data_IF_432593492181
#
_entry.id   IF_432593492181
#
_cell.length_a   1.000
_cell.length_b   1.000
_cell.length_c   1.000
_cell.angle_alpha   90.00
_cell.angle_beta   90.00
_cell.angle_gamma   90.00
#
_symmetry.space_group_name_H-M   'P 1'
#
loop_
_entity.id
_entity.type
_entity.pdbx_description
1 polymer ?
#
# COMPACT_ATOMS: atom_id res chain seq x y z
N UNK A 1 21.79 -11.09 19.61
CA UNK A 1 20.28 -11.11 20.61
C UNK A 1 19.13 -10.59 20.39
N UNK A 2 18.03 -11.45 20.44
CA UNK A 2 16.87 -10.67 20.44
C UNK A 2 16.64 -9.35 21.56
N UNK A 3 16.05 -8.46 21.13
CA UNK A 3 15.04 -7.31 22.22
C UNK A 3 13.91 -7.83 22.87
N UNK A 4 13.65 -8.23 23.31
CA UNK A 4 12.29 -8.12 23.79
C UNK A 4 11.94 -6.94 24.49
N UNK A 5 10.91 -6.11 23.87
CA UNK A 5 10.49 -5.45 24.28
C UNK A 5 8.76 -6.11 24.91
N UNK A 6 8.80 -6.18 26.06
CA UNK A 6 7.43 -6.42 26.84
C UNK A 6 6.56 -5.07 26.99
N UNK A 7 6.08 -4.85 25.99
CA UNK A 7 4.79 -3.99 25.80
C UNK A 7 3.28 -4.37 26.91
N UNK A 8 3.44 -4.11 28.03
CA UNK A 8 2.16 -4.41 28.66
C UNK A 8 0.52 -5.02 27.96
N UNK A 9 0.46 -6.25 27.98
CA UNK A 9 -0.74 -7.38 27.69
C UNK A 9 -0.98 -8.31 29.01
N UNK A 10 -2.09 -8.12 29.35
CA UNK A 10 -2.72 -9.03 30.52
C UNK A 10 -2.24 -10.10 29.79
N UNK A 11 -2.17 -11.20 31.14
CA UNK A 11 -1.84 -12.44 31.26
C UNK A 11 -2.06 -13.50 30.05
N UNK A 12 -2.49 -13.15 28.94
CA UNK A 12 -3.36 -14.28 27.85
C UNK A 12 -2.89 -13.91 26.58
N UNK A 13 -2.18 -13.43 26.38
CA UNK A 13 -1.76 -13.20 24.77
C UNK A 13 0.14 -13.58 24.85
N UNK A 14 0.16 -14.10 24.26
CA UNK A 14 1.74 -14.45 23.45
C UNK A 14 2.24 -14.46 22.44
N UNK A 15 2.59 -13.08 22.10
CA UNK A 15 2.95 -12.67 21.09
C UNK A 15 4.11 -13.12 20.41
N UNK A 16 4.54 -13.37 19.49
CA UNK A 16 5.65 -14.03 18.52
C UNK A 16 6.21 -12.95 17.38
N UNK A 17 6.91 -12.18 17.83
CA UNK A 17 7.63 -11.13 16.50
C UNK A 17 8.48 -11.93 15.57
N UNK A 18 8.40 -11.40 14.22
CA UNK A 18 9.40 -12.07 13.68
C UNK A 18 9.91 -10.55 12.88
N UNK A 19 10.98 -10.34 12.90
CA UNK A 19 11.62 -9.08 12.11
C UNK A 19 12.04 -9.35 10.60
N UNK A 20 11.97 -8.80 9.91
CA UNK A 20 12.14 -9.19 8.61
C UNK A 20 12.73 -7.50 7.96
N UNK A 21 14.15 -6.88 8.11
CA UNK A 21 14.21 -6.24 8.12
C UNK A 21 13.07 -4.48 8.82
N UNK A 22 13.04 -3.98 8.04
CA UNK A 22 12.12 -2.76 8.80
C UNK A 22 10.63 -3.23 8.85
N UNK A 23 10.48 -4.20 8.25
CA UNK A 23 9.10 -5.01 8.55
C UNK A 23 8.44 -5.64 9.98
N UNK A 24 7.72 -5.32 10.48
CA UNK A 24 7.41 -6.57 11.80
C UNK A 24 5.99 -7.22 11.37
N UNK A 25 6.95 -8.40 11.65
CA UNK A 25 5.21 -9.30 11.63
C UNK A 25 4.84 -9.84 13.08
N UNK A 26 3.96 -9.66 13.12
CA UNK A 26 3.33 -10.08 14.14
C UNK A 26 2.43 -11.34 14.20
N UNK A 27 2.55 -12.64 14.47
CA UNK A 27 1.65 -13.82 15.01
C UNK A 27 0.68 -13.55 16.53
N UNK A 28 -0.56 -13.63 16.08
CA UNK A 28 -0.97 -13.76 17.60
C UNK A 28 -1.60 -15.24 17.35
N UNK A 29 -1.70 -15.89 19.02
CA UNK A 29 -2.28 -16.90 19.56
C UNK A 29 -2.44 -16.71 20.06
N UNK A 30 -4.11 -16.68 20.47
CA UNK A 30 -4.90 -16.51 21.63
C UNK A 30 -4.77 -17.94 22.42
N UNK A 31 -4.64 -17.99 23.86
CA UNK A 31 -4.66 -19.34 24.47
C UNK A 31 -6.34 -18.95 25.56
N UNK A 32 -6.98 -19.86 24.73
CA UNK A 32 -8.36 -19.96 25.85
C UNK A 32 -8.15 -21.29 26.92
N UNK A 33 -7.99 -21.25 27.98
CA UNK A 33 -7.66 -22.40 28.83
C UNK A 33 -9.21 -23.67 28.84
N UNK A 34 -9.94 -22.91 28.56
CA UNK A 34 -11.21 -23.60 28.74
C UNK A 34 -11.60 -24.39 27.25
N UNK A 35 -10.96 -24.35 25.81
CA UNK A 35 -11.59 -24.29 24.61
C UNK A 35 -10.10 -25.32 23.83
N UNK A 36 -9.18 -25.01 24.33
CA UNK A 36 -7.81 -26.15 23.96
C UNK A 36 -7.45 -24.73 22.66
N UNK A 37 -6.29 -25.37 21.45
CA UNK A 37 -6.10 -25.00 20.78
C UNK A 37 -7.32 -24.43 19.48
N UNK A 38 -8.34 -23.64 19.81
CA UNK A 38 -8.55 -22.87 18.33
C UNK A 38 -7.79 -22.35 17.54
N UNK A 39 -7.93 -23.46 16.50
CA UNK A 39 -7.04 -23.10 14.65
C UNK A 39 -7.73 -22.15 14.42
N UNK A 40 -8.06 -20.71 14.77
CA UNK A 40 -9.21 -19.73 14.26
C UNK A 40 -8.13 -19.34 12.88
N UNK A 41 -8.79 -18.58 12.20
CA UNK A 41 -8.51 -18.17 10.89
C UNK A 41 -7.79 -17.30 10.54
N UNK A 42 -6.05 -17.28 9.98
CA UNK A 42 -5.26 -16.58 9.96
C UNK A 42 -5.60 -15.41 9.33
N UNK A 43 -6.35 -14.20 10.15
CA UNK A 43 -6.72 -12.72 9.94
C UNK A 43 -5.05 -11.93 9.77
N UNK A 44 -5.00 -12.07 8.85
CA UNK A 44 -3.76 -10.62 8.28
C UNK A 44 -4.20 -9.48 7.97
N UNK A 45 -4.33 -8.82 9.18
CA UNK A 45 -4.52 -7.63 9.90
C UNK A 45 -3.52 -6.67 9.88
N UNK A 46 -2.91 -5.58 8.81
CA UNK A 46 -2.48 -4.59 7.80
C UNK A 46 -3.00 -3.26 9.07
N UNK A 47 -2.09 -3.01 10.30
CA UNK A 47 -2.30 -1.52 10.91
C UNK A 47 -1.29 -0.37 10.75
N UNK A 48 -2.02 0.65 10.66
CA UNK A 48 -0.86 1.57 10.36
C UNK A 48 -1.77 2.58 11.37
N UNK A 49 -0.66 3.57 11.46
CA UNK A 49 -0.64 4.81 12.59
C UNK A 49 -2.17 5.06 13.34
N UNK A 50 -2.76 3.65 14.17
CA UNK A 50 -3.66 4.05 15.49
C UNK A 50 -5.27 4.88 14.93
N UNK A 51 -5.67 4.60 13.90
CA UNK A 51 -7.08 5.16 13.94
C UNK A 51 -8.07 4.42 12.95
N UNK A 52 -9.07 3.59 13.35
CA UNK A 52 -10.04 3.19 12.31
C UNK A 52 -10.67 4.45 11.70
N UNK A 53 -10.49 5.18 10.89
CA UNK A 53 -11.95 6.22 10.38
C UNK A 53 -12.26 6.17 9.69
N UNK A 54 -13.54 5.66 10.25
CA UNK A 54 -15.05 5.60 9.26
C UNK A 54 -15.54 6.69 9.48
N UNK A 55 -14.99 7.30 8.08
CA UNK A 55 -15.65 8.51 7.93
C UNK A 55 -16.79 8.43 7.08
N UNK A 56 -18.13 9.31 7.23
CA UNK A 56 -19.25 8.83 6.70
C UNK A 56 -19.11 9.87 5.31
N UNK A 57 -19.23 8.98 4.07
CA UNK A 57 -19.16 9.86 2.61
C UNK A 57 -18.25 9.05 1.60
N UNK A 58 -19.26 7.45 1.28
CA UNK A 58 -18.64 6.85 0.40
C UNK A 58 -17.08 6.32 0.75
N UNK A 59 -17.34 5.99 1.39
CA UNK A 59 -15.65 5.61 2.15
C UNK A 59 -15.67 4.13 2.15
N UNK A 60 -14.84 3.26 0.86
CA UNK A 60 -14.23 1.89 0.59
C UNK A 60 -14.15 1.36 2.33
N UNK A 61 -14.67 0.41 2.44
CA UNK A 61 -14.38 -0.10 3.97
C UNK A 61 -13.38 -1.19 3.49
N UNK A 62 -11.73 -0.98 3.77
CA UNK A 62 -10.86 -1.27 3.51
C UNK A 62 -10.63 -2.23 4.29
N UNK A 63 -11.27 -3.18 4.43
CA UNK A 63 -10.89 -4.59 5.69
C UNK A 63 -9.36 -5.18 5.53
N UNK A 64 -8.60 -4.77 4.52
CA UNK A 64 -7.12 -5.53 4.43
C UNK A 64 -6.88 -4.12 3.87
N UNK A 65 -6.14 -3.41 4.23
CA UNK A 65 -4.62 -1.95 3.88
C UNK A 65 -3.35 -1.80 4.59
N UNK A 66 -2.58 -1.54 4.06
CA UNK A 66 -1.55 -1.00 4.64
C UNK A 66 -1.60 0.41 4.05
N UNK A 67 -1.59 1.00 5.77
CA UNK A 67 -1.10 2.11 5.04
C UNK A 67 0.25 2.95 6.02
N UNK A 68 1.18 3.22 5.25
CA UNK A 68 2.43 3.74 5.65
C UNK A 68 2.86 5.65 5.31
N UNK A 69 1.45 5.83 5.09
CA UNK A 69 1.74 7.29 4.64
C UNK A 69 2.08 8.52 5.69
N UNK A 70 2.46 9.26 5.32
CA UNK A 70 2.84 10.45 6.17
C UNK A 70 4.29 9.50 7.29
N UNK A 71 5.40 9.24 6.55
CA UNK A 71 6.13 8.64 7.11
C UNK A 71 7.73 9.96 6.33
N UNK A 72 9.07 9.07 7.22
CA UNK A 72 9.73 9.11 6.50
C UNK A 72 10.90 8.07 6.17
N UNK A 73 10.07 7.06 5.15
CA UNK A 73 10.43 6.02 5.02
C UNK A 73 11.13 6.60 3.38
N UNK A 74 12.52 5.75 3.35
CA UNK A 74 13.23 6.22 2.36
C UNK A 74 13.84 5.07 1.62
N UNK A 75 14.42 5.42 0.20
CA UNK A 75 14.83 3.91 -0.57
C UNK A 75 14.05 3.77 -1.68
N UNK A 76 13.87 2.20 -2.63
CA UNK A 76 13.07 1.67 -3.44
C UNK A 76 11.41 1.03 -2.50
N UNK A 77 10.93 0.97 -3.32
CA UNK A 77 9.93 0.29 -3.38
C UNK A 77 9.83 -1.09 -3.44
N UNK A 78 10.21 -1.90 -2.50
CA UNK A 78 10.68 -3.54 -2.75
C UNK A 78 9.80 -4.33 -3.35
N UNK A 79 10.26 -5.07 -4.68
CA UNK A 79 9.40 -5.92 -5.10
C UNK A 79 8.29 -6.86 -4.37
N UNK A 80 9.03 -7.30 -3.18
CA UNK A 80 8.22 -8.30 -1.92
C UNK A 80 6.89 -7.89 -2.01
N UNK A 81 6.39 -6.52 -2.12
CA UNK A 81 5.24 -5.99 -1.97
C UNK A 81 4.06 -6.42 -3.17
N UNK A 82 4.22 -6.72 -4.26
CA UNK A 82 3.93 -7.41 -4.89
C UNK A 82 3.40 -9.29 -4.65
N UNK A 83 3.74 -9.71 -3.44
CA UNK A 83 3.63 -10.67 -2.84
C UNK A 83 2.26 -10.69 -2.32
N UNK A 84 1.64 -9.42 -1.81
CA UNK A 84 0.71 -9.14 -0.78
C UNK A 84 -0.85 -9.34 -1.64
N UNK A 85 -1.46 -10.07 -2.54
CA UNK A 85 -1.72 -10.55 -3.16
C UNK A 85 -3.59 -9.94 -2.86
N UNK A 86 -3.52 -10.23 -1.32
CA UNK A 86 -4.72 -9.74 -0.93
C UNK A 86 -5.04 -8.41 -0.49
N UNK A 87 -4.01 -7.81 -0.29
CA UNK A 87 -4.21 -6.25 -0.06
C UNK A 87 -5.37 -5.51 -0.82
N UNK A 88 -6.19 -4.61 -0.13
CA UNK A 88 -7.14 -4.10 -1.31
C UNK A 88 -6.82 -2.31 -0.52
N UNK A 89 -5.88 -1.88 0.09
CA UNK A 89 -5.44 -0.75 -0.03
C UNK A 89 -4.52 -0.52 0.52
N UNK A 90 -3.15 -0.12 -0.57
CA UNK A 90 -1.67 0.42 -0.20
C UNK A 90 -1.36 1.88 -0.49
N UNK A 91 -1.39 2.49 1.11
CA UNK A 91 -0.77 4.06 0.75
C UNK A 91 0.52 4.09 1.88
N UNK A 92 1.22 4.49 0.76
CA UNK A 92 2.42 4.78 0.72
C UNK A 92 2.97 6.42 0.20
N UNK A 93 1.94 6.81 0.42
CA UNK A 93 1.59 8.46 0.15
C UNK A 93 3.17 9.69 1.22
N UNK A 94 3.55 10.48 0.96
CA UNK A 94 3.75 11.40 1.62
C UNK A 94 5.00 10.62 2.57
N UNK A 95 5.89 10.45 2.02
CA UNK A 95 7.26 9.57 1.82
C UNK A 95 8.83 10.22 1.67
N UNK A 96 9.87 9.47 1.85
CA UNK A 96 10.92 10.04 0.80
C UNK A 96 11.63 8.90 -0.12
N UNK A 97 10.36 8.33 -0.85
CA UNK A 97 10.23 6.82 -1.56
C UNK A 97 11.36 7.27 -3.04
N UNK A 98 12.19 6.48 -3.17
CA UNK A 98 13.10 6.88 -4.44
C UNK A 98 13.18 5.43 -5.49
N UNK A 99 13.88 5.67 -6.80
CA UNK A 99 13.35 4.71 -7.51
C UNK A 99 11.93 4.32 -8.39
N UNK A 100 12.19 3.54 -9.00
CA UNK A 100 11.06 2.85 -10.09
C UNK A 100 9.68 2.76 -9.19
N UNK A 101 8.64 2.68 -9.48
CA UNK A 101 7.52 2.05 -9.04
C UNK A 101 7.46 0.24 -9.99
N UNK A 102 7.65 -0.63 -8.81
CA UNK A 102 8.13 -2.05 -9.23
C UNK A 102 6.64 -2.19 -10.21
N UNK A 103 7.05 -3.34 -11.27
CA UNK A 103 6.05 -3.65 -12.22
C UNK A 103 5.32 -5.18 -11.07
N UNK A 104 6.00 -5.66 -10.08
CA UNK A 104 5.20 -6.74 -9.51
C UNK A 104 4.13 -5.82 -8.30
N UNK A 105 4.07 -4.54 -8.39
CA UNK A 105 2.77 -4.30 -7.87
C UNK A 105 1.48 -4.45 -8.95
N UNK A 106 1.59 -4.78 -10.23
CA UNK A 106 0.44 -5.52 -10.45
C UNK A 106 -0.08 -7.05 -10.47
N UNK A 107 0.54 -7.33 -9.27
CA UNK A 107 0.16 -8.72 -8.96
C UNK A 107 -0.85 -8.89 -8.01
N UNK A 108 -0.94 -7.23 -6.94
CA UNK A 108 -2.00 -7.21 -6.41
C UNK A 108 -3.39 -7.13 -6.76
N UNK A 109 -3.73 -8.30 -6.91
CA UNK A 109 -5.13 -8.49 -7.86
C UNK A 109 -6.19 -8.15 -6.80
N UNK A 110 -6.91 -7.55 -5.89
CA UNK A 110 -7.19 -7.44 -4.77
C UNK A 110 -7.25 -5.98 -4.70
N UNK A 111 -6.57 -5.16 -4.85
CA UNK A 111 -6.20 -3.58 -5.01
C UNK A 111 -7.27 -2.70 -5.31
N UNK A 112 -8.12 -2.14 -4.50
CA UNK A 112 -8.75 -1.22 -5.05
C UNK A 112 -8.35 0.63 -4.79
N UNK A 113 -7.07 0.43 -3.67
CA UNK A 113 -6.73 1.91 -3.13
C UNK A 113 -4.72 1.53 -3.35
N UNK A 114 -4.48 2.48 -4.10
CA UNK A 114 -2.85 2.75 -4.60
C UNK A 114 -2.62 4.30 -4.60
N UNK A 115 -2.16 4.34 -3.24
CA UNK A 115 -1.63 6.12 -2.91
C UNK A 115 -0.25 5.99 -2.93
N UNK A 116 1.09 6.09 -4.02
CA UNK A 116 2.30 6.77 -4.11
C UNK A 116 2.87 8.09 -4.05
N UNK A 117 1.59 8.80 -4.02
CA UNK A 117 1.76 10.26 -4.05
C UNK A 117 2.61 10.97 -3.32
N UNK A 118 3.22 12.14 -3.28
CA UNK A 118 4.36 12.68 -1.93
C UNK A 118 5.34 12.18 -2.18
N UNK A 119 6.05 11.66 -3.21
CA UNK A 119 7.50 11.17 -3.03
C UNK A 119 8.70 11.44 -4.25
N UNK A 120 9.06 10.95 -4.11
CA UNK A 120 10.51 11.26 -5.02
C UNK A 120 10.66 9.71 -6.17
N UNK A 121 9.74 9.28 -6.31
CA UNK A 121 9.93 8.22 -7.58
C UNK A 121 9.82 8.83 -8.65
N UNK A 122 10.61 7.61 -9.75
CA UNK A 122 11.03 8.10 -10.62
C UNK A 122 11.13 7.26 -12.24
N UNK A 123 11.10 7.89 -13.51
CA UNK A 123 10.84 6.65 -14.70
C UNK A 123 9.23 7.11 -15.25
N UNK A 124 8.79 5.57 -15.60
CA UNK A 124 7.64 5.87 -16.32
C UNK A 124 6.53 4.86 -15.16
N UNK A 125 5.21 5.24 -15.40
CA UNK A 125 4.72 4.26 -14.61
C UNK A 125 4.49 3.19 -15.49
N UNK A 126 4.66 2.04 -14.71
CA UNK A 126 4.34 0.21 -15.40
C UNK A 126 3.12 0.05 -16.13
N UNK A 127 3.58 -0.37 -17.23
CA UNK A 127 1.94 -0.23 -18.30
C UNK A 127 1.71 -1.77 -17.66
N UNK A 128 1.88 -2.80 -16.53
CA UNK A 128 1.83 -3.67 -15.99
C UNK A 128 0.34 -3.18 -14.88
N UNK A 129 0.74 -2.17 -14.61
CA UNK A 129 -0.57 -1.68 -13.44
C UNK A 129 -1.88 -1.41 -14.13
N UNK A 130 -1.95 -1.60 -15.07
CA UNK A 130 -3.37 -1.79 -16.45
C UNK A 130 -4.04 -2.91 -15.79
N UNK A 131 -3.45 -4.09 -15.71
CA UNK A 131 -3.89 -4.81 -15.22
C UNK A 131 -4.99 -5.02 -13.92
N UNK A 132 -4.93 -4.01 -13.16
CA UNK A 132 -5.30 -4.16 -11.55
C UNK A 132 -6.82 -3.92 -11.36
N UNK A 133 -7.69 -4.44 -12.28
CA UNK A 133 -8.89 -4.02 -13.02
C UNK A 133 -10.02 -3.78 -11.68
N UNK A 134 -9.50 -4.15 -10.48
CA UNK A 134 -10.42 -3.53 -9.16
C UNK A 134 -9.96 -1.93 -8.48
N UNK A 135 -9.09 -1.78 -8.80
CA UNK A 135 -8.46 -0.21 -8.90
C UNK A 135 -9.40 0.94 -8.98
N UNK A 136 -9.79 1.71 -7.89
CA UNK A 136 -10.76 2.75 -7.72
C UNK A 136 -10.23 4.01 -7.43
N UNK A 137 -9.26 3.97 -7.23
CA UNK A 137 -8.39 5.09 -6.45
C UNK A 137 -6.72 5.14 -6.90
N UNK A 138 -6.26 5.44 -7.57
CA UNK A 138 -5.13 5.81 -7.79
C UNK A 138 -3.93 7.22 -7.58
N UNK A 139 -3.37 7.45 -6.80
CA UNK A 139 -2.46 8.77 -7.01
C UNK A 139 -0.89 8.48 -7.26
N UNK A 140 -0.02 8.99 -8.33
CA UNK A 140 0.87 9.21 -8.50
C UNK A 140 1.64 10.68 -8.08
N UNK A 141 0.77 11.55 -7.63
CA UNK A 141 0.67 12.73 -7.81
C UNK A 141 1.86 13.79 -7.22
N UNK A 142 2.68 14.67 -7.54
CA UNK A 142 4.03 15.12 -6.81
C UNK A 142 4.86 13.99 -6.45
N UNK A 143 5.62 13.29 -7.76
CA UNK A 143 6.67 12.78 -7.76
C UNK A 143 7.36 12.86 -8.99
N UNK A 144 8.43 12.71 -9.52
CA UNK A 144 9.59 12.81 -10.57
C UNK A 144 9.55 11.76 -11.69
N UNK A 145 8.05 10.96 -11.24
CA UNK A 145 8.16 10.48 -13.13
C UNK A 145 8.03 11.04 -14.46
N UNK A 146 8.04 10.17 -15.49
CA UNK A 146 8.22 10.27 -16.98
C UNK A 146 7.74 9.50 -17.54
N UNK A 147 7.43 10.12 -18.81
CA UNK A 147 6.82 8.79 -20.27
C UNK A 147 5.49 9.45 -20.27
N UNK A 148 5.00 8.49 -20.76
CA UNK A 148 3.58 8.72 -21.16
C UNK A 148 2.49 7.68 -20.03
N UNK A 149 1.48 8.12 -19.59
CA UNK A 149 0.23 7.64 -18.94
C UNK A 149 -0.06 6.28 -19.51
N UNK A 150 0.14 5.16 -19.03
CA UNK A 150 -0.58 3.83 -19.58
C UNK A 150 -2.23 4.15 -19.89
N UNK A 151 -2.36 4.92 -21.01
CA UNK A 151 -3.64 4.82 -21.44
C UNK A 151 -4.40 3.74 -21.96
N UNK A 152 -5.70 2.81 -20.50
CA UNK A 152 -6.47 2.39 -21.13
C UNK A 152 -7.63 2.75 -20.72
N UNK A 153 -8.52 3.40 -21.93
CA UNK A 153 -9.83 4.57 -22.20
C UNK A 153 -10.64 3.92 -21.25
N UNK A 154 -11.34 2.87 -19.85
CA UNK A 154 -12.03 3.03 -18.95
C UNK A 154 -10.87 2.89 -17.39
N UNK A 155 -9.99 2.81 -17.74
CA UNK A 155 -9.29 2.76 -16.15
C UNK A 155 -8.69 4.28 -15.96
N UNK A 156 -7.16 3.80 -16.51
CA UNK A 156 -6.20 4.77 -16.36
C UNK A 156 -6.43 6.24 -16.75
N UNK A 157 -7.35 6.19 -17.76
CA UNK A 157 -8.15 7.87 -18.34
C UNK A 157 -9.46 8.24 -17.41
N UNK A 158 -9.83 7.44 -16.38
CA UNK A 158 -11.09 7.71 -15.92
C UNK A 158 -10.01 8.73 -14.61
N UNK A 159 -9.55 8.10 -14.06
CA UNK A 159 -8.77 8.64 -12.61
C UNK A 159 -8.82 10.28 -12.99
N UNK A 160 -8.93 11.01 -12.06
CA UNK A 160 -8.63 12.56 -12.05
C UNK A 160 -7.34 12.86 -12.48
N UNK A 161 -7.66 13.67 -13.16
CA UNK A 161 -5.73 14.97 -13.29
C UNK A 161 -5.45 15.16 -12.17
N UNK A 162 -5.56 15.04 -11.04
CA UNK A 162 -5.09 15.51 -9.93
C UNK A 162 -3.53 14.33 -9.32
N UNK A 163 -4.61 13.11 -10.08
CA UNK A 163 -3.81 11.79 -9.64
C UNK A 163 -2.78 11.80 -10.11
N UNK A 164 -2.27 12.44 -10.90
CA UNK A 164 -1.21 12.63 -11.95
C UNK A 164 -0.52 13.78 -12.17
N UNK A 165 -0.96 14.90 -11.46
CA UNK A 165 -0.65 16.06 -10.82
C UNK A 165 0.87 16.43 -10.21
N UNK A 166 1.83 17.39 -10.41
CA UNK A 166 3.13 17.92 -9.89
C UNK A 166 3.99 16.55 -10.45
N UNK A 167 4.37 15.71 -11.53
CA UNK A 167 4.75 15.23 -12.39
C UNK A 167 5.48 15.68 -13.48
N UNK A 168 6.87 16.70 -13.48
CA UNK A 168 6.96 17.45 -14.33
C UNK A 168 7.13 17.28 -16.56
N UNK A 169 7.64 15.88 -16.14
CA UNK A 169 8.21 14.97 -17.08
C UNK A 169 6.92 14.00 -17.77
N UNK A 170 6.03 14.06 -17.05
CA UNK A 170 4.94 12.85 -17.54
C UNK A 170 4.09 13.80 -18.39
N UNK A 171 3.58 13.19 -19.44
CA UNK A 171 2.81 13.57 -20.52
C UNK A 171 1.13 12.41 -20.93
N UNK A 172 0.58 12.98 -21.79
CA UNK A 172 -0.32 11.94 -22.05
C UNK A 172 -1.82 11.43 -21.50
N UNK A 173 -3.05 11.53 -21.78
CA UNK A 173 -4.23 11.81 -21.31
C UNK A 173 -4.11 10.82 -19.75
N UNK A 174 -4.43 11.46 -18.87
CA UNK A 174 -5.15 12.33 -18.50
C UNK A 174 -4.80 13.53 -18.38
N UNK A 175 -3.17 13.61 -18.37
CA UNK A 175 -2.73 15.01 -18.30
C UNK A 175 -3.20 15.67 -19.54
N UNK A 176 -3.08 16.87 -19.35
CA UNK A 176 -3.44 18.06 -20.61
C UNK A 176 -2.02 17.80 -21.34
N UNK A 177 -0.94 17.44 -20.87
CA UNK A 177 0.33 17.43 -21.37
C UNK A 177 0.44 16.49 -22.87
N UNK A 178 0.97 17.40 -24.21
CA UNK A 178 1.35 16.55 -25.39
C UNK A 178 2.04 15.45 -24.61
N UNK A 179 2.34 14.16 -25.17
CA UNK A 179 3.54 13.71 -25.52
C UNK A 179 3.73 13.92 -27.08
#
# INVERSE_FOLDING_TARGET
EPLNFYAFSPSYFRRKIYTYGSILLGQYTVYDPNDGYAQEDVTIDFLSKSRSHSSKGDILDFKSGLDLSSNNLSGEIPNELGKLSQIQALNLSSNQLTGYIPRTLSNLSQIQSLDLSYNRLSGEIPPELTDLHLLKFFSVAHNNLSGRVPDIKPQFGAFDNSSYGGNPLLCGLPSVKSC
#
